data_IF_778301871926
#
_entry.id   IF_778301871926
#
_cell.length_a   1.000
_cell.length_b   1.000
_cell.length_c   1.000
_cell.angle_alpha   90.00
_cell.angle_beta   90.00
_cell.angle_gamma   90.00
#
_symmetry.space_group_name_H-M   'P 1'
#
loop_
_entity.id
_entity.type
_entity.pdbx_description
1 polymer ?
#
# COMPACT_ATOMS: atom_id res chain seq x y z
N UNK A 1 2.71 -12.43 -16.38
CA UNK A 1 3.04 -11.27 -14.73
C UNK A 1 2.10 -9.94 -14.43
N UNK A 2 1.31 -10.46 -13.83
CA UNK A 2 0.47 -8.86 -13.58
C UNK A 2 1.40 -7.72 -13.22
N UNK A 3 1.77 -6.70 -14.14
CA UNK A 3 2.71 -5.68 -13.95
C UNK A 3 1.71 -4.37 -13.58
N UNK A 4 1.74 -4.71 -11.99
CA UNK A 4 0.19 -3.45 -11.24
C UNK A 4 1.40 -2.53 -10.94
N UNK A 5 2.11 -2.80 -10.68
CA UNK A 5 3.07 -1.07 -10.14
C UNK A 5 3.77 -0.84 -11.26
N UNK A 6 3.63 -1.27 -12.43
CA UNK A 6 4.51 -0.42 -13.35
C UNK A 6 3.21 0.22 -14.02
N UNK A 7 1.65 -0.25 -14.17
CA UNK A 7 0.97 0.38 -14.12
C UNK A 7 0.28 1.44 -13.67
N UNK A 8 0.41 1.38 -12.17
CA UNK A 8 0.04 2.05 -11.21
C UNK A 8 1.46 3.05 -11.65
N UNK A 9 2.03 3.15 -12.33
CA UNK A 9 3.56 3.93 -12.27
C UNK A 9 3.17 4.65 -13.55
N UNK A 10 2.20 4.34 -14.12
CA UNK A 10 2.45 5.20 -15.86
C UNK A 10 1.04 5.41 -15.79
N UNK A 11 -0.01 4.94 -15.17
CA UNK A 11 -1.47 5.25 -14.98
C UNK A 11 -2.35 5.91 -14.15
N UNK A 12 -1.65 5.58 -12.84
CA UNK A 12 -2.23 6.19 -11.79
C UNK A 12 -2.72 4.57 -11.09
N UNK A 13 -3.47 5.26 -9.84
CA UNK A 13 -4.31 4.34 -9.03
C UNK A 13 -6.01 4.08 -9.40
N UNK A 14 -6.08 5.09 -10.06
CA UNK A 14 -7.39 4.99 -10.77
C UNK A 14 -7.95 3.90 -11.76
N UNK A 15 -6.47 3.95 -12.51
CA UNK A 15 -7.27 2.93 -13.53
C UNK A 15 -6.76 1.37 -12.86
N UNK A 16 -6.64 1.38 -11.46
CA UNK A 16 -6.36 -0.41 -11.11
C UNK A 16 -7.69 -0.24 -10.14
N UNK A 17 -8.40 -1.32 -10.41
CA UNK A 17 -10.07 -2.17 -9.45
C UNK A 17 -9.16 -2.22 -7.68
N UNK A 18 -9.93 -2.78 -7.31
CA UNK A 18 -9.68 -3.23 -5.82
C UNK A 18 -9.46 -4.35 -5.37
N UNK A 19 -9.35 -5.28 -6.53
CA UNK A 19 -7.90 -6.80 -6.94
C UNK A 19 -7.21 -6.51 -7.22
N UNK A 20 -6.49 -5.42 -7.93
CA UNK A 20 -5.44 -5.16 -8.26
C UNK A 20 -4.75 -4.17 -7.42
N UNK A 21 -5.27 -2.75 -6.69
CA UNK A 21 -4.82 -1.85 -6.15
C UNK A 21 -6.19 -1.57 -5.27
N UNK A 22 -5.83 -1.52 -3.50
CA UNK A 22 -6.79 -0.90 -2.92
C UNK A 22 -6.17 -0.68 -1.72
N UNK A 23 -7.33 1.07 -1.33
CA UNK A 23 -6.91 1.74 0.03
C UNK A 23 -7.06 0.45 0.99
N UNK A 24 -6.80 -0.08 1.94
CA UNK A 24 -6.77 -0.86 3.08
C UNK A 24 -7.24 0.20 4.41
N UNK A 25 -6.49 1.41 4.91
CA UNK A 25 -7.09 2.05 5.52
C UNK A 25 -5.93 3.04 6.31
N UNK A 26 -6.70 4.14 6.99
CA UNK A 26 -6.04 5.21 7.81
C UNK A 26 -5.68 4.55 8.98
N UNK A 27 -4.19 4.80 9.45
CA UNK A 27 -3.53 4.38 10.33
C UNK A 27 -2.21 5.66 10.95
N UNK A 28 -2.09 5.45 12.51
CA UNK A 28 -0.85 6.77 12.91
C UNK A 28 0.13 6.14 12.55
N UNK A 29 0.75 7.24 12.06
CA UNK A 29 2.56 7.22 11.70
C UNK A 29 3.34 7.25 13.04
N UNK A 30 4.29 6.97 12.70
CA UNK A 30 5.26 6.92 14.09
C UNK A 30 5.64 9.06 14.19
N UNK A 31 5.68 9.62 13.41
CA UNK A 31 5.40 11.22 13.71
C UNK A 31 3.91 11.51 14.30
N UNK A 32 3.04 10.98 14.51
CA UNK A 32 1.78 11.24 15.08
C UNK A 32 0.76 11.43 13.99
N UNK A 33 0.77 11.71 12.58
CA UNK A 33 -0.17 11.95 11.54
C UNK A 33 -0.92 10.86 11.28
N UNK A 34 -1.31 10.81 10.38
CA UNK A 34 -2.57 9.40 10.05
C UNK A 34 -2.05 9.76 8.47
N UNK A 35 -1.58 8.13 7.81
CA UNK A 35 -1.31 7.54 6.44
C UNK A 35 -2.46 6.60 6.36
N UNK A 36 -2.75 7.17 5.11
CA UNK A 36 -3.54 5.93 4.41
C UNK A 36 -2.71 4.67 3.33
N UNK A 37 -2.40 3.52 4.17
CA UNK A 37 -2.02 2.77 3.46
C UNK A 37 -2.70 1.67 2.01
N UNK A 38 -2.58 1.41 1.64
CA UNK A 38 -2.82 0.40 -0.01
C UNK A 38 -1.92 -0.48 0.08
N UNK A 39 -2.55 -1.72 -1.27
CA UNK A 39 -2.03 -3.03 -1.15
C UNK A 39 -2.69 -2.83 -2.37
N UNK A 40 -1.41 -3.05 -2.64
CA UNK A 40 -1.25 -3.72 -4.75
C UNK A 40 -1.52 -5.43 -4.73
N UNK A 41 -1.83 -6.27 -5.03
CA UNK A 41 -2.82 -7.67 -5.16
C UNK A 41 -2.03 -8.18 -6.20
N UNK A 42 -1.31 -9.09 -6.19
CA UNK A 42 -0.75 -9.85 -7.85
C UNK A 42 -0.90 -11.33 -7.21
N UNK A 43 -1.79 -12.05 -7.22
CA UNK A 43 -2.35 -13.24 -7.29
C UNK A 43 -2.53 -13.60 -5.81
N UNK A 44 -1.24 -14.08 -5.16
CA UNK A 44 -0.97 -14.50 -3.65
C UNK A 44 -0.44 -13.29 -2.94
N UNK A 45 0.52 -12.36 -3.72
CA UNK A 45 1.31 -11.63 -3.26
C UNK A 45 0.39 -10.26 -2.66
N UNK A 46 0.82 -10.21 -2.05
CA UNK A 46 0.44 -8.05 -1.54
C UNK A 46 1.79 -7.27 -0.97
N UNK A 47 1.53 -6.28 -1.51
CA UNK A 47 2.44 -5.19 -1.32
C UNK A 47 1.37 -3.90 -0.67
N UNK A 48 2.27 -3.83 0.59
CA UNK A 48 1.52 -2.86 1.42
C UNK A 48 2.46 -1.45 1.47
N UNK A 49 1.63 -0.35 1.22
CA UNK A 49 2.80 1.34 1.22
C UNK A 49 1.61 2.44 1.41
N UNK A 50 2.28 3.23 1.32
CA UNK A 50 2.34 5.12 1.63
C UNK A 50 2.52 5.65 0.47
N UNK A 51 1.40 6.53 0.30
CA UNK A 51 2.41 7.64 -0.53
C UNK A 51 2.71 8.51 0.37
N UNK A 52 3.81 9.37 -0.40
CA UNK A 52 4.60 10.21 0.72
C UNK A 52 3.92 11.51 0.54
N UNK A 53 3.73 12.61 1.81
CA UNK A 53 3.44 13.88 1.23
C UNK A 53 4.70 14.73 0.75
N UNK A 54 4.41 14.68 -0.82
CA UNK A 54 5.41 15.89 -1.41
C UNK A 54 5.01 15.98 -3.02
N UNK A 55 5.92 16.40 -3.65
CA UNK A 55 5.74 17.28 -4.92
C UNK A 55 5.58 15.70 -6.15
N UNK A 56 5.83 14.91 -5.90
CA UNK A 56 6.15 13.95 -6.33
C UNK A 56 5.56 12.40 -5.96
N UNK A 57 4.10 11.60 -6.43
CA UNK A 57 3.48 10.42 -5.50
C UNK A 57 4.49 9.74 -5.95
N UNK A 58 5.52 9.30 -4.69
CA UNK A 58 5.72 7.76 -4.33
C UNK A 58 5.07 7.06 -3.51
N UNK A 59 5.24 5.97 -3.97
CA UNK A 59 4.23 4.77 -3.03
C UNK A 59 5.70 4.33 -2.48
N UNK A 60 6.03 4.23 -1.13
CA UNK A 60 6.82 3.60 -0.08
C UNK A 60 5.90 2.35 0.34
N UNK A 61 6.66 1.20 -0.10
CA UNK A 61 6.24 -0.22 -0.22
C UNK A 61 7.01 -0.86 0.86
N UNK A 62 7.13 -0.31 2.36
CA UNK A 62 7.87 -1.06 3.06
C UNK A 62 7.54 -2.78 3.64
N UNK A 63 6.24 -3.58 3.33
CA UNK A 63 6.23 -4.27 3.69
C UNK A 63 5.72 -5.56 2.41
N UNK A 64 5.81 -6.65 1.58
CA UNK A 64 5.45 -7.26 1.12
C UNK A 64 5.12 -8.55 1.80
N UNK A 65 3.65 -9.53 0.90
CA UNK A 65 3.57 -10.48 1.73
C UNK A 65 2.47 -11.51 1.37
N UNK A 66 2.88 -12.60 1.17
CA UNK A 66 1.98 -14.13 0.70
C UNK A 66 0.68 -13.75 1.59
N UNK A 67 -0.22 -13.66 0.88
CA UNK A 67 -1.74 -13.98 1.41
C UNK A 67 -2.02 -15.31 1.77
N UNK A 68 -1.91 -14.90 3.31
CA UNK A 68 -2.33 -16.76 4.25
C UNK A 68 -3.98 -16.50 4.24
N UNK A 69 -4.53 -15.21 4.46
CA UNK A 69 -5.70 -14.90 4.45
C UNK A 69 -7.01 -13.41 3.56
N UNK A 70 -8.01 -13.85 3.34
CA UNK A 70 -8.91 -12.92 2.49
C UNK A 70 -9.10 -11.45 3.03
N UNK A 71 -8.45 -11.52 4.15
CA UNK A 71 -8.71 -10.12 4.60
C UNK A 71 -6.87 -10.05 4.77
N UNK A 72 -6.20 -8.36 5.01
CA UNK A 72 -4.92 -8.04 4.95
C UNK A 72 -5.07 -8.05 6.98
N UNK A 73 -4.08 -8.42 7.16
CA UNK A 73 -3.90 -8.62 8.58
C UNK A 73 -3.75 -6.76 9.24
N UNK A 74 -4.47 -6.71 10.40
CA UNK A 74 -4.17 -5.23 10.55
C UNK A 74 -3.18 -4.48 11.58
N UNK A 75 -2.11 -5.86 12.16
CA UNK A 75 -0.77 -5.15 12.90
C UNK A 75 0.26 -5.11 11.47
N UNK A 76 -0.23 -5.50 10.52
CA UNK A 76 1.18 -5.35 9.29
C UNK A 76 0.81 -3.60 8.78
N UNK A 77 -0.74 -3.28 8.75
CA UNK A 77 -1.36 -2.09 8.06
C UNK A 77 -0.46 -1.46 9.11
N UNK A 78 -0.73 -1.56 10.44
CA UNK A 78 -0.24 -0.42 11.16
C UNK A 78 1.37 -0.36 11.65
N UNK A 79 2.09 -1.39 11.04
CA UNK A 79 3.43 -1.55 10.68
C UNK A 79 4.23 -0.24 9.62
N UNK A 80 3.30 -0.60 8.50
CA UNK A 80 3.50 -0.53 7.09
C UNK A 80 3.30 1.04 7.08
N UNK A 81 2.12 1.54 8.17
CA UNK A 81 1.78 3.48 8.52
C UNK A 81 3.17 3.94 9.27
N UNK A 82 3.33 3.33 10.54
CA UNK A 82 4.28 3.34 11.52
C UNK A 82 5.73 3.68 10.53
N UNK A 83 6.23 2.99 9.78
CA UNK A 83 7.53 3.28 8.90
C UNK A 83 7.35 4.60 8.07
N UNK A 84 5.93 4.83 7.88
CA UNK A 84 5.71 5.56 6.42
C UNK A 84 6.01 7.37 7.28
N UNK A 85 6.23 7.19 8.45
CA UNK A 85 6.58 8.85 9.28
C UNK A 85 7.85 8.57 10.19
N UNK A 86 8.58 7.95 9.56
CA UNK A 86 9.61 7.59 9.82
C UNK A 86 10.60 8.34 8.98
#
# INVERSE_FOLDING_TARGET
MDRILDHLSENGPADLNDKQFKAEGRFPTGSGKTAMVYAAKSYQLRIYGCFDEGTALQLRCPEGAIKKDNKADQDQLKRVARKAGE
#
